data_IF_017137746923
#
_entry.id   IF_017137746923
#
_cell.length_a   1.000
_cell.length_b   1.000
_cell.length_c   1.000
_cell.angle_alpha   90.00
_cell.angle_beta   90.00
_cell.angle_gamma   90.00
#
_symmetry.space_group_name_H-M   'P 1'
#
loop_
_entity.id
_entity.type
_entity.pdbx_description
1 polymer ?
#
# COMPACT_ATOMS: atom_id res chain seq x y z
N UNK A 1 -3.47 -16.35 8.70
CA UNK A 1 -2.31 -15.54 9.55
C UNK A 1 -2.45 -16.29 10.95
N UNK A 2 -1.12 -17.15 11.27
CA UNK A 2 -0.97 -17.61 12.68
C UNK A 2 0.27 -16.55 13.58
N UNK A 3 0.46 -17.02 15.17
CA UNK A 3 1.02 -16.65 15.72
C UNK A 3 2.86 -15.97 15.22
N UNK A 4 3.06 -17.27 14.49
CA UNK A 4 4.16 -17.64 14.07
C UNK A 4 4.59 -16.21 12.87
N UNK A 5 3.38 -16.44 11.90
CA UNK A 5 4.08 -14.97 10.98
C UNK A 5 3.51 -13.89 11.56
N UNK A 6 3.07 -13.66 13.07
CA UNK A 6 3.32 -12.18 13.40
C UNK A 6 4.41 -12.18 13.95
N UNK A 7 4.48 -13.00 14.59
CA UNK A 7 6.25 -13.03 15.21
C UNK A 7 7.34 -12.59 14.06
N UNK A 8 7.25 -13.60 12.93
CA UNK A 8 8.15 -13.55 12.08
C UNK A 8 7.75 -12.05 11.45
N UNK A 9 7.24 -11.17 11.05
CA UNK A 9 6.28 -9.75 10.83
C UNK A 9 6.81 -9.06 11.98
N UNK A 10 6.90 -9.31 13.47
CA UNK A 10 7.37 -8.00 14.31
C UNK A 10 8.98 -7.92 14.08
N UNK A 11 9.75 -9.01 13.80
CA UNK A 11 11.04 -9.06 13.80
C UNK A 11 11.67 -9.04 12.67
N UNK A 12 11.21 -8.74 11.55
CA UNK A 12 11.57 -9.13 10.00
C UNK A 12 11.23 -7.50 9.64
N UNK A 13 9.80 -6.93 9.60
CA UNK A 13 9.47 -6.29 9.08
C UNK A 13 9.25 -4.75 10.37
N UNK A 14 8.84 -4.99 11.44
CA UNK A 14 7.90 -4.09 12.14
C UNK A 14 9.16 -3.28 12.70
N UNK A 15 9.80 -4.20 13.95
CA UNK A 15 10.86 -3.44 14.72
C UNK A 15 12.41 -2.62 13.69
N UNK A 16 12.85 -3.35 12.74
CA UNK A 16 13.49 -2.74 11.82
C UNK A 16 13.24 -1.48 11.27
N UNK A 17 11.83 -1.43 11.07
CA UNK A 17 11.44 -0.07 10.37
C UNK A 17 10.27 1.59 11.34
N UNK A 18 10.55 0.49 12.64
CA UNK A 18 10.31 1.73 13.58
C UNK A 18 11.25 2.40 14.53
N UNK A 19 11.16 3.69 15.29
CA UNK A 19 11.53 4.57 15.82
C UNK A 19 12.09 4.05 17.21
N UNK A 20 12.66 4.65 17.68
CA UNK A 20 12.65 4.14 19.63
C UNK A 20 11.65 4.03 20.32
N UNK A 21 10.13 5.37 20.01
CA UNK A 21 9.34 4.98 20.73
C UNK A 21 7.99 5.28 19.65
N UNK A 22 7.29 4.00 19.66
CA UNK A 22 6.16 3.94 18.85
C UNK A 22 4.91 3.73 19.15
N UNK A 23 3.76 4.05 18.76
CA UNK A 23 2.45 2.97 19.51
C UNK A 23 2.17 2.02 18.04
N UNK A 24 2.02 1.09 18.51
CA UNK A 24 1.07 -0.25 17.38
C UNK A 24 -0.18 -0.14 17.52
N UNK A 25 -0.99 0.20 16.86
CA UNK A 25 -2.75 -0.59 16.88
C UNK A 25 -2.84 -1.26 16.24
N UNK A 26 -3.44 -2.37 17.05
CA UNK A 26 -3.66 -4.00 16.72
C UNK A 26 -5.38 -4.15 16.77
N UNK A 27 -5.41 -4.78 15.83
CA UNK A 27 -7.32 -5.47 16.07
C UNK A 27 -7.25 -6.70 17.45
N UNK A 28 -8.15 -6.83 17.94
CA UNK A 28 -8.37 -8.02 19.09
C UNK A 28 -8.64 -9.29 18.67
N UNK A 29 -7.59 -9.55 17.08
CA UNK A 29 -7.52 -11.06 17.14
C UNK A 29 -6.87 -11.47 18.02
N UNK A 30 -6.75 -12.65 18.38
CA UNK A 30 -6.14 -13.37 19.57
C UNK A 30 -4.62 -13.99 18.81
N UNK A 31 -4.59 -14.05 17.99
CA UNK A 31 -2.87 -14.61 17.25
C UNK A 31 -2.23 -13.25 17.43
N UNK A 32 -2.41 -11.92 17.76
CA UNK A 32 -1.62 -10.86 17.73
C UNK A 32 -0.50 -11.47 19.28
N UNK A 33 -1.44 -12.15 20.40
CA UNK A 33 -0.63 -12.54 21.24
C UNK A 33 0.59 -11.23 22.73
N UNK A 34 -0.55 -10.01 22.72
CA UNK A 34 0.37 -9.15 23.33
C UNK A 34 1.56 -9.40 24.07
N UNK A 35 1.34 -10.34 24.85
CA UNK A 35 2.46 -10.59 25.49
C UNK A 35 4.27 -10.84 24.67
N UNK A 36 3.78 -11.57 23.47
CA UNK A 36 4.42 -11.51 22.32
C UNK A 36 5.39 -10.42 21.92
N UNK A 37 4.78 -9.31 21.87
CA UNK A 37 4.85 -7.73 21.51
C UNK A 37 6.20 -7.12 22.90
N UNK A 38 5.60 -7.07 23.86
CA UNK A 38 6.83 -7.21 24.97
C UNK A 38 7.95 -8.29 24.99
N UNK A 39 7.52 -9.45 25.00
CA UNK A 39 8.89 -10.27 24.80
C UNK A 39 9.78 -9.82 23.78
N UNK A 40 9.10 -9.61 22.65
CA UNK A 40 10.40 -9.54 21.57
C UNK A 40 10.91 -8.36 21.34
N UNK A 41 10.47 -7.10 21.96
CA UNK A 41 10.44 -6.01 21.72
C UNK A 41 12.25 -5.51 22.06
N UNK A 42 12.70 -5.22 21.21
CA UNK A 42 14.17 -4.79 21.07
C UNK A 42 14.50 -3.77 22.33
N UNK A 43 15.90 -4.05 22.70
CA UNK A 43 16.68 -2.79 23.93
C UNK A 43 16.72 -1.99 23.15
N UNK A 44 16.32 -1.13 23.75
CA UNK A 44 16.40 0.82 23.61
C UNK A 44 14.95 1.11 22.31
N UNK A 45 13.89 -0.04 22.17
CA UNK A 45 12.75 0.40 21.83
C UNK A 45 11.65 0.62 22.66
N UNK A 46 10.64 1.26 22.75
CA UNK A 46 9.13 1.88 23.61
C UNK A 46 8.48 1.27 22.80
N UNK A 47 7.41 0.68 22.74
CA UNK A 47 6.53 0.48 22.18
C UNK A 47 4.94 0.36 22.93
N UNK A 48 4.05 1.04 22.80
CA UNK A 48 2.77 1.30 23.44
C UNK A 48 1.48 0.18 22.53
N UNK A 49 1.13 -0.74 22.66
CA UNK A 49 0.57 -1.19 22.39
C UNK A 49 -1.17 -0.74 22.65
N UNK A 50 -2.13 -0.39 21.59
CA UNK A 50 -3.42 -0.23 21.86
C UNK A 50 -3.92 -1.13 20.67
N UNK A 51 -4.97 -1.62 21.63
CA UNK A 51 -5.68 -2.93 21.18
C UNK A 51 -7.31 -1.99 20.76
N UNK A 52 -7.75 -2.39 19.78
CA UNK A 52 -8.91 -1.87 18.87
C UNK A 52 -9.81 -3.00 19.45
N UNK A 53 -10.99 -1.79 19.95
CA UNK A 53 -11.94 -2.97 20.77
C UNK A 53 -12.96 -3.97 19.53
N UNK A 54 -13.21 -5.15 19.58
CA UNK A 54 -13.78 -5.85 18.70
C UNK A 54 -15.07 -5.21 18.13
N UNK A 55 -15.50 -5.25 17.16
CA UNK A 55 -16.69 -4.34 16.33
C UNK A 55 -16.31 -3.15 16.06
N UNK A 56 -15.26 -2.56 16.54
CA UNK A 56 -14.82 -1.18 16.28
C UNK A 56 -14.04 -0.69 15.09
N UNK A 57 -13.91 -1.95 14.46
CA UNK A 57 -12.47 -1.54 13.28
C UNK A 57 -12.66 -1.02 12.38
N UNK A 58 -13.91 -1.33 11.70
CA UNK A 58 -14.57 -0.10 10.56
C UNK A 58 -14.80 1.06 10.89
N UNK A 59 -14.87 1.77 12.01
CA UNK A 59 -14.80 3.27 12.83
C UNK A 59 -13.49 3.95 13.10
N UNK A 60 -12.46 2.50 13.66
CA UNK A 60 -11.05 3.33 13.67
C UNK A 60 -9.98 2.63 13.91
N UNK A 61 -9.94 1.36 12.82
CA UNK A 61 -9.20 0.91 12.21
C UNK A 61 -8.50 2.08 10.89
N UNK A 62 -7.30 2.94 10.76
CA UNK A 62 -6.93 3.20 9.83
C UNK A 62 -7.17 2.61 8.25
N UNK A 63 -6.64 1.37 8.26
CA UNK A 63 -6.43 0.32 6.65
C UNK A 63 -8.15 0.03 6.68
N UNK A 64 -8.95 -0.10 7.37
CA UNK A 64 -10.22 -0.58 6.99
C UNK A 64 -11.00 0.62 6.85
N UNK A 65 -10.95 2.02 7.67
CA UNK A 65 -11.41 3.11 7.19
C UNK A 65 -10.79 3.40 5.63
N UNK A 66 -9.84 3.92 5.44
CA UNK A 66 -9.77 4.12 4.30
C UNK A 66 -9.09 3.65 3.24
N UNK A 67 -7.79 3.06 3.81
CA UNK A 67 -6.68 2.55 2.71
C UNK A 67 -7.31 1.28 1.96
N UNK A 68 -7.89 0.41 2.07
CA UNK A 68 -7.99 -1.02 1.89
C UNK A 68 -8.99 -0.89 0.90
N UNK A 69 -10.05 0.43 1.23
CA UNK A 69 -11.10 0.57 -0.23
C UNK A 69 -9.96 1.51 -1.45
N UNK A 70 -9.05 2.05 -1.19
CA UNK A 70 -7.96 2.78 -2.38
C UNK A 70 -7.44 1.39 -2.80
N UNK A 71 -6.70 0.46 -1.68
CA UNK A 71 -5.96 -0.31 -2.56
C UNK A 71 -6.78 -1.34 -3.26
N UNK A 72 -8.05 -1.95 -2.51
CA UNK A 72 -8.75 -2.70 -3.74
C UNK A 72 -9.85 -1.88 -4.63
N UNK A 73 -9.28 -0.68 -5.44
CA UNK A 73 -10.27 0.18 -5.97
C UNK A 73 -8.94 0.03 -7.39
N UNK A 74 -7.39 0.18 -7.17
CA UNK A 74 -6.36 0.16 -7.53
C UNK A 74 -6.36 -1.40 -7.90
N UNK A 75 -6.46 -2.58 -7.27
CA UNK A 75 -6.35 -3.63 -7.74
C UNK A 75 -7.28 -3.98 -8.66
N UNK A 76 -9.07 -3.60 -8.44
CA UNK A 76 -9.81 -3.74 -9.57
C UNK A 76 -9.78 -2.86 -10.60
N UNK A 77 -8.93 -1.91 -10.76
CA UNK A 77 -8.96 -0.89 -12.26
C UNK A 77 -7.85 -1.40 -13.01
N UNK A 78 -7.06 -2.11 -12.66
CA UNK A 78 -5.96 -2.99 -13.08
C UNK A 78 -6.10 -4.10 -13.41
N UNK A 79 -7.05 -5.21 -12.91
CA UNK A 79 -7.63 -6.04 -12.88
C UNK A 79 -8.49 -6.10 -14.37
N UNK A 80 -9.48 -4.88 -14.16
CA UNK A 80 -10.36 -4.19 -15.38
C UNK A 80 -9.44 -4.44 -17.07
N UNK A 81 -8.21 -3.75 -16.80
CA UNK A 81 -7.32 -3.48 -17.83
C UNK A 81 -6.64 -4.40 -18.70
N UNK A 82 -6.66 -5.21 -17.72
CA UNK A 82 -5.70 -6.64 -18.01
C UNK A 82 -6.93 -7.52 -18.99
N UNK A 83 -8.24 -7.23 -18.44
CA UNK A 83 -9.25 -8.20 -18.88
C UNK A 83 -9.52 -7.54 -20.48
N UNK A 84 -9.36 -5.65 -20.69
CA UNK A 84 -9.64 -4.95 -21.83
C UNK A 84 -8.92 -5.10 -22.77
N UNK A 85 -7.92 -5.69 -22.20
CA UNK A 85 -6.12 -5.50 -23.14
C UNK A 85 -6.57 -7.03 -23.67
N UNK A 86 -7.05 -8.08 -23.64
CA UNK A 86 -7.29 -9.56 -23.94
C UNK A 86 -5.97 -9.58 -23.38
N UNK A 87 -5.13 -9.66 -22.59
CA UNK A 87 -4.05 -9.87 -22.09
C UNK A 87 -3.88 -11.38 -21.21
N UNK A 88 -3.02 -12.47 -21.77
CA UNK A 88 -2.91 -13.48 -21.48
C UNK A 88 -2.79 -13.87 -20.02
N UNK A 89 -2.46 -12.99 -18.81
CA UNK A 89 -2.39 -12.80 -17.67
C UNK A 89 -2.93 -13.77 -16.75
N UNK A 90 -3.23 -14.29 -16.30
CA UNK A 90 -4.08 -15.13 -15.29
C UNK A 90 -3.82 -14.15 -13.60
N UNK A 91 -4.24 -13.31 -13.56
CA UNK A 91 -4.45 -12.90 -12.08
C UNK A 91 -4.95 -13.61 -10.68
N UNK A 92 -5.61 -14.70 -11.16
CA UNK A 92 -5.95 -15.87 -10.47
C UNK A 92 -4.22 -16.53 -9.51
N UNK A 93 -3.17 -16.89 -10.69
CA UNK A 93 -2.37 -17.06 -10.13
C UNK A 93 -1.60 -16.78 -9.19
N UNK A 94 -1.02 -17.29 -7.88
CA UNK A 94 -0.45 -17.16 -6.89
C UNK A 94 0.60 -16.04 -6.94
N UNK A 95 1.35 -16.31 -7.73
CA UNK A 95 2.69 -15.33 -8.06
C UNK A 95 2.04 -14.15 -8.94
N UNK A 96 0.97 -14.44 -9.59
CA UNK A 96 0.56 -12.78 -9.90
C UNK A 96 0.00 -12.47 -9.29
N UNK A 97 -0.85 -13.33 -8.13
CA UNK A 97 -1.16 -12.24 -6.83
C UNK A 97 -0.49 -11.39 -5.99
N UNK A 98 0.80 -12.35 -6.01
CA UNK A 98 1.68 -11.55 -5.01
C UNK A 98 2.34 -10.28 -5.26
N UNK A 99 2.68 -10.86 -6.84
CA UNK A 99 3.39 -9.66 -7.69
C UNK A 99 2.55 -8.25 -8.09
N UNK A 100 1.08 -8.30 -8.21
CA UNK A 100 0.09 -7.34 -8.30
C UNK A 100 0.07 -6.66 -6.88
N UNK A 101 0.20 -7.46 -5.66
CA UNK A 101 0.15 -6.74 -4.01
C UNK A 101 1.16 -6.11 -4.04
N UNK A 102 2.70 -6.37 -4.14
CA UNK A 102 3.82 -6.01 -3.95
C UNK A 102 4.06 -4.61 -4.90
N UNK A 103 2.99 -4.93 -6.29
CA UNK A 103 3.34 -3.12 -7.44
C UNK A 103 2.25 -2.56 -6.84
N UNK A 104 1.19 -2.71 -6.35
CA UNK A 104 0.17 -1.50 -5.46
C UNK A 104 0.58 -1.15 -4.27
N UNK A 105 1.61 -2.47 -3.29
CA UNK A 105 1.74 -1.53 -2.08
C UNK A 105 3.21 -0.28 -2.60
N UNK A 106 3.93 -0.72 -3.64
CA UNK A 106 5.10 0.06 -4.15
C UNK A 106 4.00 1.38 -4.58
N UNK A 107 3.23 1.28 -5.13
CA UNK A 107 2.56 2.59 -5.54
C UNK A 107 2.02 3.52 -4.75
N UNK A 108 1.56 2.57 -3.65
CA UNK A 108 0.60 3.59 -2.82
C UNK A 108 1.39 4.27 -1.63
N UNK A 109 2.90 3.73 -1.21
CA UNK A 109 3.95 3.90 -0.40
C UNK A 109 4.85 5.23 -1.14
N UNK A 110 4.22 5.71 -2.22
CA UNK A 110 5.21 7.16 -2.58
C UNK A 110 4.79 8.31 -2.12
N UNK A 111 6.14 8.76 -1.47
CA UNK A 111 5.69 10.07 -0.95
C UNK A 111 4.65 11.17 -1.18
N UNK A 112 4.10 10.46 -2.44
CA UNK A 112 3.36 11.16 -3.16
C UNK A 112 1.68 11.78 -2.37
N UNK A 113 1.47 10.02 -1.34
CA UNK A 113 0.34 9.79 -0.81
C UNK A 113 0.76 10.20 0.33
N UNK A 114 1.40 10.68 1.12
CA UNK A 114 1.55 10.48 2.60
C UNK A 114 0.41 11.43 2.83
N UNK A 115 -0.44 12.26 2.40
CA UNK A 115 -1.50 13.65 2.90
C UNK A 115 -2.53 12.02 2.86
N UNK A 116 -2.79 11.18 2.25
CA UNK A 116 -3.78 10.36 2.06
C UNK A 116 -3.46 9.61 3.41
N UNK A 117 -2.57 8.82 3.84
CA UNK A 117 -2.47 8.24 5.08
C UNK A 117 -2.76 9.29 6.22
N UNK A 118 -1.90 10.74 6.23
CA UNK A 118 -2.93 11.04 7.43
C UNK A 118 -4.18 11.79 7.33
N UNK A 119 -4.76 11.70 6.16
CA UNK A 119 -6.69 11.71 6.06
C UNK A 119 -7.04 10.60 6.65
N UNK A 120 -6.51 9.49 6.35
CA UNK A 120 -6.77 8.07 6.78
C UNK A 120 -6.63 8.64 9.11
N UNK A 121 -5.86 9.12 9.17
CA UNK A 121 -5.59 8.88 10.71
C UNK A 121 -6.46 10.10 11.11
N UNK A 122 -6.53 11.62 10.57
CA UNK A 122 -7.89 12.33 10.73
C UNK A 122 -9.43 11.53 10.71
N UNK A 123 -9.53 11.00 9.48
CA UNK A 123 -10.96 10.36 9.34
C UNK A 123 -11.04 9.42 10.51
N UNK A 124 -10.21 8.97 10.91
CA UNK A 124 -10.18 7.53 12.14
C UNK A 124 -9.66 8.46 13.22
N UNK A 125 -10.26 9.29 13.79
CA UNK A 125 -10.46 10.28 15.23
C UNK A 125 -8.93 10.45 15.66
N UNK A 126 -8.12 9.79 15.02
CA UNK A 126 -6.92 9.99 15.99
C UNK A 126 -5.89 11.48 16.00
N UNK A 127 -6.39 12.14 15.17
CA UNK A 127 -5.78 13.05 14.81
C UNK A 127 -6.97 14.44 14.51
N UNK A 128 -6.47 15.80 15.28
CA UNK A 128 -7.98 16.83 14.67
C UNK A 128 -7.44 17.57 13.57
N UNK A 129 -6.14 17.48 12.95
CA UNK A 129 -6.13 18.28 11.95
C UNK A 129 -6.31 17.46 10.58
N UNK A 130 -6.69 18.10 10.04
CA UNK A 130 -6.87 17.21 8.19
C UNK A 130 -6.33 17.93 7.53
N UNK A 131 -5.42 16.93 6.93
CA UNK A 131 -4.09 17.58 6.01
C UNK A 131 -5.01 17.88 4.75
N UNK A 132 -3.71 18.54 3.93
CA UNK A 132 -4.06 19.26 2.82
C UNK A 132 -4.81 18.01 1.45
N UNK A 133 -4.67 18.67 0.67
CA UNK A 133 -5.77 17.91 -0.07
C UNK A 133 -4.57 16.82 -0.95
N UNK A 134 -5.14 15.63 -1.60
CA UNK A 134 -3.85 14.95 -1.90
C UNK A 134 -5.26 13.82 -3.45
N UNK A 135 -4.52 14.28 -4.06
CA UNK A 135 -4.52 13.08 -5.60
C UNK A 135 -5.05 11.91 -5.17
N UNK A 136 -6.13 11.16 -5.53
CA UNK A 136 -6.50 10.14 -5.48
C UNK A 136 -5.58 9.20 -6.36
N UNK A 137 -5.32 7.83 -5.80
CA UNK A 137 -4.08 7.20 -6.25
C UNK A 137 -4.57 6.63 -8.06
N UNK A 138 -6.14 5.68 -8.03
CA UNK A 138 -6.73 5.31 -9.16
C UNK A 138 -6.51 6.54 -10.03
N UNK A 139 -7.03 8.24 -9.73
CA UNK A 139 -7.04 8.73 -10.64
C UNK A 139 -5.65 9.40 -11.13
N UNK A 140 -4.73 9.40 -10.31
CA UNK A 140 -2.93 9.87 -11.04
C UNK A 140 -2.39 8.54 -11.85
N UNK A 141 -3.26 7.21 -11.28
CA UNK A 141 -2.16 6.42 -11.65
C UNK A 141 -2.94 5.52 -13.29
N UNK A 142 -4.34 6.28 -13.45
CA UNK A 142 -4.82 5.43 -14.75
C UNK A 142 -6.06 6.21 -15.60
N UNK A 143 -6.06 8.05 -14.85
CA UNK A 143 -6.41 8.91 -15.53
C UNK A 143 -6.12 9.64 -16.13
N UNK A 144 -4.65 9.70 -15.88
CA UNK A 144 -3.23 10.64 -16.00
C UNK A 144 -2.75 10.45 -16.43
N UNK A 145 -2.47 9.05 -17.53
CA UNK A 145 -1.07 8.41 -18.08
C UNK A 145 -1.67 9.16 -19.87
N UNK A 146 -0.13 8.55 -20.40
CA UNK A 146 0.03 9.28 -21.64
C UNK A 146 -0.78 8.38 -22.39
N UNK A 147 -0.81 8.46 -24.19
CA UNK A 147 -1.35 7.25 -24.98
C UNK A 147 -0.01 6.21 -25.14
N UNK A 148 0.93 6.82 -24.79
CA UNK A 148 2.31 5.88 -25.19
C UNK A 148 3.12 5.68 -23.85
N UNK A 149 3.49 4.71 -23.82
CA UNK A 149 4.51 3.67 -22.81
C UNK A 149 5.93 4.58 -23.28
N UNK A 150 6.14 5.58 -21.93
CA UNK A 150 7.40 6.49 -21.81
C UNK A 150 8.61 5.48 -21.98
N UNK A 151 8.51 4.52 -21.98
CA UNK A 151 10.29 3.18 -22.28
C UNK A 151 10.43 3.59 -23.55
N UNK A 152 11.50 3.89 -23.42
CA UNK A 152 12.48 3.80 -25.08
C UNK A 152 11.96 2.77 -25.93
N UNK A 153 11.95 3.06 -26.99
CA UNK A 153 11.88 2.27 -28.05
C UNK A 153 10.58 1.24 -27.92
N UNK A 154 9.47 2.02 -27.05
CA UNK A 154 8.31 1.18 -26.70
C UNK A 154 7.21 2.16 -27.02
N UNK A 155 6.36 1.45 -28.03
CA UNK A 155 5.35 1.99 -28.71
C UNK A 155 3.77 1.22 -27.87
N UNK A 156 3.91 0.84 -27.20
CA UNK A 156 2.54 -0.09 -26.51
C UNK A 156 2.18 1.35 -26.21
N UNK A 157 0.50 0.96 -26.12
CA UNK A 157 -0.39 1.58 -25.19
C UNK A 157 0.00 1.82 -23.51
N UNK A 158 0.27 3.00 -23.13
CA UNK A 158 0.16 3.32 -22.05
C UNK A 158 -0.99 3.11 -20.77
N UNK A 159 -0.62 2.44 -19.47
CA UNK A 159 -1.93 1.47 -19.00
C UNK A 159 -2.33 1.98 -17.65
N UNK A 160 -1.05 2.33 -16.95
CA UNK A 160 -0.29 3.28 -15.65
C UNK A 160 0.36 4.23 -15.89
N UNK A 161 0.65 5.13 -14.96
CA UNK A 161 1.35 6.23 -14.67
C UNK A 161 2.05 5.97 -13.29
N UNK A 162 3.01 5.56 -13.27
CA UNK A 162 3.60 5.48 -11.84
C UNK A 162 3.68 6.24 -11.35
N UNK A 163 3.50 5.94 -9.79
CA UNK A 163 3.09 7.11 -9.02
C UNK A 163 4.83 7.86 -8.38
N UNK A 164 5.77 6.95 -8.75
CA UNK A 164 7.08 7.74 -8.16
C UNK A 164 7.46 8.26 -9.04
N UNK A 165 7.85 7.56 -10.40
CA UNK A 165 8.83 8.56 -11.61
C UNK A 165 8.16 9.31 -12.26
N UNK A 166 6.57 8.89 -12.32
CA UNK A 166 5.38 9.65 -13.70
C UNK A 166 5.65 9.11 -14.51
N UNK A 167 6.02 7.93 -14.87
CA UNK A 167 6.74 7.19 -16.45
C UNK A 167 4.85 6.78 -16.07
N UNK A 168 4.48 7.27 -18.12
CA UNK A 168 3.51 6.25 -18.00
C UNK A 168 3.90 4.92 -18.46
N UNK A 169 3.45 4.14 -18.12
CA UNK A 169 3.88 2.79 -18.47
C UNK A 169 2.77 1.24 -19.12
N UNK A 170 3.26 0.90 -20.13
CA UNK A 170 2.30 -0.22 -20.71
C UNK A 170 2.43 -1.65 -20.08
N UNK A 171 1.36 -2.28 -20.01
CA UNK A 171 1.72 -3.65 -19.14
C UNK A 171 2.80 -4.25 -19.49
N UNK A 172 3.47 -4.52 -20.18
CA UNK A 172 4.78 -5.30 -20.00
C UNK A 172 5.93 -4.35 -19.30
N UNK A 173 5.82 -3.08 -19.32
CA UNK A 173 7.06 -2.79 -18.69
C UNK A 173 6.18 -2.47 -17.01
N UNK A 174 5.19 -2.07 -16.18
CA UNK A 174 4.82 -2.18 -15.26
C UNK A 174 4.42 -3.50 -14.63
N UNK A 175 3.54 -4.61 -15.36
CA UNK A 175 3.53 -5.86 -14.63
C UNK A 175 4.63 -7.08 -14.56
N UNK A 176 4.98 -7.44 -16.42
CA UNK A 176 6.06 -8.40 -16.78
C UNK A 176 7.48 -7.87 -16.34
N UNK A 177 7.77 -6.91 -16.21
CA UNK A 177 9.08 -6.31 -16.01
C UNK A 177 9.23 -5.78 -14.95
N UNK A 178 8.03 -6.06 -14.04
CA UNK A 178 8.05 -6.12 -12.33
C UNK A 178 8.82 -4.78 -12.03
N UNK A 179 8.11 -3.40 -12.45
CA UNK A 179 8.61 -2.11 -12.00
C UNK A 179 7.81 -1.62 -10.66
N UNK A 180 9.34 -2.12 -10.08
CA UNK A 180 9.28 -1.50 -8.63
C UNK A 180 9.86 -0.34 -8.26
N UNK A 181 9.29 0.77 -8.10
CA UNK A 181 10.03 1.77 -8.16
C UNK A 181 10.19 2.83 -7.24
N UNK A 182 11.82 3.22 -6.79
CA UNK A 182 11.93 4.36 -5.30
C UNK A 182 12.26 5.30 -6.10
N UNK A 183 12.99 6.10 -7.28
CA UNK A 183 13.14 6.88 -7.88
C UNK A 183 11.58 8.25 -7.57
N UNK A 184 11.92 9.15 -6.26
CA UNK A 184 10.70 10.19 -6.80
C UNK A 184 10.65 11.07 -7.70
N UNK A 185 9.79 11.41 -8.12
CA UNK A 185 9.70 12.87 -8.91
C UNK A 185 8.48 13.55 -8.38
N UNK A 186 9.22 15.04 -7.60
CA UNK A 186 8.68 15.71 -7.31
C UNK A 186 7.62 17.10 -8.10
N UNK A 187 8.56 17.10 -9.34
CA UNK A 187 8.05 17.94 -10.55
C UNK A 187 5.69 18.10 -10.89
N UNK A 188 5.70 18.73 -10.97
CA UNK A 188 3.91 18.65 -11.57
C UNK A 188 4.03 18.37 -12.80
#
# INVERSE_FOLDING_TARGET
>A
MTSDHFKMWLEEAYFPNIGSNSVLLIDSWTGHCPNIISDLTPSGKRIITMIISKGTTRKIQLLDVYGFRIWKNFAKRFSDIVLLLESNINLHERNNIIKLQSLIHNQLSSPRYHNLFKYSWFKSGYTDERPEDFKNPVQFSFDETSITCDIEGCNNIAVIRCSWCKKSLCLKHFFHKYHYCNEYNESE
#
